data_IF_872868755833
#
_entry.id   IF_872868755833
#
_cell.length_a   1.000
_cell.length_b   1.000
_cell.length_c   1.000
_cell.angle_alpha   90.00
_cell.angle_beta   90.00
_cell.angle_gamma   90.00
#
_symmetry.space_group_name_H-M   'P 1'
#
loop_
_entity.id
_entity.type
_entity.pdbx_description
1 polymer ?
#
# COMPACT_ATOMS: atom_id res chain seq x y z
N UNK A 1 -0.37 10.91 -9.79
CA UNK A 1 -2.03 10.78 -9.68
C UNK A 1 -2.11 12.00 -11.10
N UNK A 2 -3.32 11.76 -12.01
CA UNK A 2 -4.19 12.47 -12.85
C UNK A 2 -4.32 13.37 -12.43
N UNK A 3 -4.63 14.45 -12.99
CA UNK A 3 -5.07 16.25 -12.60
C UNK A 3 -5.91 16.43 -12.29
N UNK A 4 -7.28 15.77 -13.25
CA UNK A 4 -8.32 15.57 -12.64
C UNK A 4 -9.36 15.11 -11.14
N UNK A 5 -8.15 14.10 -11.05
CA UNK A 5 -8.09 13.89 -9.47
C UNK A 5 -7.60 14.47 -8.27
N UNK A 6 -6.87 15.38 -8.63
CA UNK A 6 -5.69 16.25 -7.79
C UNK A 6 -6.95 17.40 -7.50
N UNK A 7 -7.32 17.88 -8.78
CA UNK A 7 -8.16 18.92 -8.64
C UNK A 7 -10.00 18.59 -8.03
N UNK A 8 -10.18 17.18 -8.04
CA UNK A 8 -11.61 16.92 -6.67
C UNK A 8 -11.36 17.04 -5.66
N UNK A 9 -9.78 16.50 -5.55
CA UNK A 9 -9.70 16.45 -3.92
C UNK A 9 -9.23 17.68 -3.60
N UNK A 10 -8.69 18.38 -4.20
CA UNK A 10 -8.62 19.99 -4.11
C UNK A 10 -9.65 20.81 -3.41
N UNK A 11 -10.62 20.77 -4.31
CA UNK A 11 -12.47 21.05 -4.59
C UNK A 11 -12.74 20.02 -2.78
N UNK A 12 -12.71 19.27 -2.50
CA UNK A 12 -12.77 18.50 -1.37
C UNK A 12 -12.08 19.35 -0.16
N UNK A 13 -11.06 19.83 0.14
CA UNK A 13 -10.15 20.28 1.01
C UNK A 13 -8.98 19.58 1.29
N UNK A 14 -8.98 18.46 0.86
CA UNK A 14 -7.85 17.84 0.90
C UNK A 14 -6.60 18.30 0.38
N UNK A 15 -5.57 18.32 0.98
CA UNK A 15 -4.25 18.94 0.90
C UNK A 15 -3.34 17.86 0.42
N UNK A 16 -3.02 18.02 -0.80
CA UNK A 16 -1.90 17.43 -1.60
C UNK A 16 -0.56 17.87 -1.47
N UNK A 17 0.53 17.17 -1.45
CA UNK A 17 1.93 17.15 -2.13
C UNK A 17 2.47 16.01 -2.81
N UNK A 18 3.59 16.54 -4.00
CA UNK A 18 4.51 15.50 -4.71
C UNK A 18 5.79 15.67 -4.47
N UNK A 19 5.84 14.42 -4.12
CA UNK A 19 7.57 14.08 -3.36
C UNK A 19 8.74 13.83 -4.63
N UNK A 20 9.85 14.02 -4.81
CA UNK A 20 10.54 13.55 -5.67
C UNK A 20 11.41 12.47 -5.43
N UNK A 21 11.67 12.30 -4.00
CA UNK A 21 11.91 10.89 -3.55
C UNK A 21 11.26 10.60 -2.23
N UNK A 22 11.65 9.57 -1.92
CA UNK A 22 11.59 8.96 -0.73
C UNK A 22 11.69 9.54 0.75
N UNK A 23 12.99 10.18 1.23
CA UNK A 23 12.92 10.32 2.13
C UNK A 23 12.48 11.95 2.57
N UNK A 24 12.34 12.74 1.52
CA UNK A 24 11.45 14.35 1.77
C UNK A 24 10.33 13.74 1.78
N UNK A 25 9.84 12.89 1.59
CA UNK A 25 8.01 12.65 2.27
C UNK A 25 7.87 11.84 3.19
N UNK A 26 8.66 11.16 4.06
CA UNK A 26 8.47 9.96 5.29
C UNK A 26 8.89 10.97 6.75
N UNK A 27 9.65 12.26 6.55
CA UNK A 27 9.29 12.60 8.51
C UNK A 27 7.98 12.97 8.81
N UNK A 28 6.89 13.29 7.82
CA UNK A 28 5.73 13.64 8.13
C UNK A 28 4.29 12.54 8.04
N UNK A 29 4.79 11.44 7.12
CA UNK A 29 4.06 10.23 6.71
C UNK A 29 4.05 9.11 8.07
N UNK A 30 2.39 9.28 7.92
CA UNK A 30 1.97 8.22 8.90
C UNK A 30 1.52 6.72 8.73
N UNK A 31 1.41 6.32 7.47
CA UNK A 31 1.04 5.78 6.16
C UNK A 31 1.65 5.65 5.52
N UNK A 32 2.92 5.11 4.63
CA UNK A 32 3.21 4.74 3.69
C UNK A 32 3.14 3.54 2.56
N UNK A 33 1.91 3.36 1.73
CA UNK A 33 1.24 2.83 0.88
C UNK A 33 2.15 2.89 -0.21
N UNK A 34 3.26 1.63 -0.61
CA UNK A 34 4.28 0.97 -1.69
C UNK A 34 3.24 0.30 -2.59
N UNK A 35 3.90 0.28 -3.53
CA UNK A 35 3.27 0.20 -5.09
C UNK A 35 4.54 -0.51 -5.85
N UNK A 36 4.18 -1.49 -6.34
CA UNK A 36 5.44 -1.91 -7.71
C UNK A 36 4.80 -0.82 -8.84
N UNK A 37 6.49 -0.46 -9.07
CA UNK A 37 6.61 0.17 -10.79
C UNK A 37 6.01 -0.61 -11.72
N UNK A 38 4.60 -0.19 -12.25
CA UNK A 38 3.86 -1.19 -13.18
C UNK A 38 4.85 -1.29 -14.69
N UNK A 39 5.57 -1.76 -14.49
CA UNK A 39 6.65 -1.78 -15.96
C UNK A 39 5.90 -1.70 -18.03
N UNK A 40 4.39 -2.05 -17.68
CA UNK A 40 3.18 -2.23 -18.80
C UNK A 40 2.61 -0.66 -19.06
N UNK A 41 3.19 0.06 -17.63
CA UNK A 41 2.84 1.66 -18.41
C UNK A 41 4.28 2.44 -18.86
N UNK A 42 5.41 1.55 -19.18
CA UNK A 42 6.13 2.32 -19.32
C UNK A 42 6.68 2.20 -21.55
N UNK A 43 6.57 2.88 -22.34
CA UNK A 43 6.89 2.92 -23.61
C UNK A 43 8.17 1.75 -23.99
N UNK A 44 9.36 2.52 -23.01
CA UNK A 44 10.41 2.55 -23.10
C UNK A 44 11.54 1.57 -21.87
N UNK A 45 12.14 0.60 -21.88
CA UNK A 45 12.15 -0.16 -20.85
C UNK A 45 13.41 0.23 -20.22
N UNK A 46 14.36 0.58 -20.68
CA UNK A 46 15.61 1.54 -20.31
C UNK A 46 15.06 2.49 -19.06
N UNK A 47 13.72 3.24 -19.13
CA UNK A 47 13.04 4.16 -18.90
C UNK A 47 12.89 3.50 -17.48
N UNK A 48 11.85 2.66 -17.58
CA UNK A 48 11.31 1.64 -16.88
C UNK A 48 12.86 0.76 -15.47
N UNK A 49 13.73 0.65 -16.32
CA UNK A 49 15.21 0.11 -15.37
C UNK A 49 15.56 0.60 -14.26
N UNK A 50 15.48 2.31 -14.67
CA UNK A 50 16.19 3.36 -13.98
C UNK A 50 14.93 3.47 -12.79
N UNK A 51 13.67 3.98 -13.26
CA UNK A 51 12.88 4.06 -12.23
C UNK A 51 13.09 3.07 -11.56
N UNK A 52 12.42 1.66 -11.62
CA UNK A 52 11.98 0.63 -10.42
C UNK A 52 12.77 0.45 -9.10
N UNK A 53 14.41 1.09 -9.40
CA UNK A 53 14.72 1.13 -7.87
C UNK A 53 15.05 2.81 -7.33
N UNK A 54 14.65 3.52 -7.90
CA UNK A 54 14.25 5.09 -7.32
C UNK A 54 13.53 5.18 -6.30
N UNK A 55 12.48 4.07 -5.66
CA UNK A 55 11.98 4.45 -4.58
C UNK A 55 11.96 3.21 -3.59
N UNK A 56 12.94 2.16 -3.47
CA UNK A 56 13.20 1.36 -2.52
C UNK A 56 12.81 1.21 -1.27
N UNK A 57 12.05 0.95 -0.15
CA UNK A 57 12.35 1.11 0.99
C UNK A 57 13.12 0.02 1.78
N UNK A 58 13.85 0.51 2.15
CA UNK A 58 14.97 -0.35 2.74
C UNK A 58 15.12 -0.40 4.48
N UNK A 59 15.97 -0.56 5.60
CA UNK A 59 16.22 -0.72 6.87
C UNK A 59 16.56 0.95 6.97
N UNK A 60 17.12 1.43 6.22
CA UNK A 60 18.24 2.63 5.88
C UNK A 60 16.80 3.87 5.96
N UNK A 61 16.00 3.33 5.21
CA UNK A 61 14.70 4.29 4.60
C UNK A 61 13.70 3.88 6.20
N UNK A 62 13.52 3.60 6.19
CA UNK A 62 13.30 3.18 7.82
C UNK A 62 13.03 3.49 9.14
N UNK A 63 15.03 4.03 8.88
CA UNK A 63 15.48 4.61 10.42
C UNK A 63 15.16 6.55 10.23
N UNK A 64 14.59 6.47 9.42
CA UNK A 64 14.33 8.22 9.02
C UNK A 64 12.73 8.10 9.13
N UNK A 65 11.88 7.26 9.14
CA UNK A 65 10.41 7.39 8.86
C UNK A 65 9.98 7.64 10.46
N UNK A 66 9.32 8.20 10.76
CA UNK A 66 8.28 8.42 11.78
C UNK A 66 8.34 6.72 13.20
N UNK A 67 8.91 6.44 14.53
CA UNK A 67 8.43 5.16 15.02
C UNK A 67 7.25 4.66 14.75
N UNK A 68 5.74 5.42 14.64
CA UNK A 68 4.76 4.79 14.62
C UNK A 68 4.05 4.51 13.04
N UNK A 69 4.82 5.03 11.80
CA UNK A 69 4.15 5.07 10.57
C UNK A 69 4.28 3.96 10.15
N UNK A 70 2.93 3.32 9.33
CA UNK A 70 2.43 1.81 9.00
C UNK A 70 3.21 1.60 7.40
N UNK A 71 4.14 1.04 7.34
CA UNK A 71 4.08 0.04 6.16
C UNK A 71 3.24 -0.52 5.28
N UNK A 72 2.64 -0.28 4.40
CA UNK A 72 1.70 -1.17 3.85
C UNK A 72 1.96 -1.71 1.93
N UNK A 73 2.01 -2.70 1.69
CA UNK A 73 1.97 -2.92 0.37
C UNK A 73 0.88 -4.54 -0.09
N UNK A 74 -0.02 -3.81 -1.56
CA UNK A 74 -0.69 -5.00 -2.04
C UNK A 74 -0.60 -6.09 -2.48
N UNK A 75 0.97 -6.63 -1.88
CA UNK A 75 1.65 -7.90 -2.39
C UNK A 75 1.02 -8.36 -4.29
N UNK A 76 1.74 -8.88 -4.92
CA UNK A 76 3.23 -9.38 -4.56
C UNK A 76 4.00 -8.29 -4.73
N UNK A 77 5.33 -8.32 -3.97
CA UNK A 77 6.32 -7.77 -4.04
C UNK A 77 7.57 -7.90 -5.28
N UNK A 78 8.22 -6.64 -5.98
CA UNK A 78 9.04 -7.47 -6.85
C UNK A 78 10.46 -6.57 -6.60
N UNK A 79 11.13 -6.07 -5.24
CA UNK A 79 12.04 -5.64 -5.02
C UNK A 79 12.11 -4.04 -4.24
N UNK A 80 11.02 -3.96 -4.55
CA UNK A 80 10.66 -2.10 -4.10
C UNK A 80 10.25 -2.15 -2.56
N UNK A 81 10.12 -2.90 -1.57
CA UNK A 81 10.41 -3.38 -0.36
C UNK A 81 11.78 -4.23 -0.10
N UNK A 82 12.53 -4.03 0.48
CA UNK A 82 13.86 -4.50 0.73
C UNK A 82 13.63 -5.66 1.94
N UNK A 83 13.74 -6.97 1.87
CA UNK A 83 13.40 -8.27 2.58
C UNK A 83 13.91 -7.95 3.95
N UNK A 84 14.76 -7.12 4.70
CA UNK A 84 15.49 -6.44 5.86
C UNK A 84 14.20 -5.70 6.57
N UNK A 85 13.26 -5.45 5.48
CA UNK A 85 11.93 -4.81 6.34
C UNK A 85 10.95 -5.47 6.90
N UNK A 86 10.91 -7.02 6.49
CA UNK A 86 10.47 -7.73 6.44
C UNK A 86 10.09 -7.66 8.32
N UNK A 87 11.19 -7.78 9.12
CA UNK A 87 11.24 -7.83 10.69
C UNK A 87 10.98 -6.31 11.34
N UNK A 88 10.66 -5.58 10.79
CA UNK A 88 10.08 -4.26 11.52
C UNK A 88 9.00 -4.15 11.51
N UNK A 89 8.50 -4.16 13.30
CA UNK A 89 7.26 -3.83 13.56
C UNK A 89 6.07 -2.98 12.91
N UNK A 90 6.64 -2.19 12.23
CA UNK A 90 5.70 -1.55 11.17
C UNK A 90 5.61 -1.79 10.07
N UNK A 91 6.52 -2.87 9.22
CA UNK A 91 5.70 -3.43 8.94
C UNK A 91 4.46 -4.25 8.70
N UNK A 92 3.30 -3.83 8.02
CA UNK A 92 1.80 -4.27 8.17
C UNK A 92 1.59 -5.34 6.99
N UNK A 93 2.44 -5.22 5.55
CA UNK A 93 1.70 -5.49 4.43
C UNK A 93 1.23 -6.90 4.42
N UNK A 94 2.11 -8.00 5.05
CA UNK A 94 1.58 -9.69 5.81
C UNK A 94 0.29 -9.30 6.18
N UNK A 95 0.19 -8.31 7.15
CA UNK A 95 -0.91 -8.35 8.04
C UNK A 95 -2.53 -8.24 6.77
N UNK A 96 -1.92 -7.18 6.16
CA UNK A 96 -2.76 -6.45 4.85
C UNK A 96 -3.34 -7.70 4.59
N UNK A 97 -2.86 -8.35 4.21
CA UNK A 97 -2.86 -9.55 3.07
C UNK A 97 -3.94 -10.79 3.56
N UNK A 98 -4.05 -10.63 5.04
CA UNK A 98 -4.34 -11.81 5.74
C UNK A 98 -5.99 -10.78 6.49
N UNK A 99 -6.35 -9.53 6.61
CA UNK A 99 -7.39 -8.73 6.29
C UNK A 99 -8.00 -8.74 5.31
N UNK A 100 -7.05 -8.70 4.53
CA UNK A 100 -7.85 -8.63 3.34
C UNK A 100 -8.75 -9.62 2.46
N UNK A 101 -8.36 -10.73 3.08
CA UNK A 101 -9.26 -11.92 3.16
C UNK A 101 -10.65 -12.08 3.69
N UNK A 102 -10.81 -11.57 4.81
CA UNK A 102 -11.92 -11.38 5.65
C UNK A 102 -12.53 -9.72 5.32
N UNK A 103 -12.04 -9.19 4.72
CA UNK A 103 -12.62 -8.11 3.61
C UNK A 103 -13.27 -8.22 2.69
N UNK A 104 -12.49 -9.08 1.89
CA UNK A 104 -13.01 -9.91 0.39
C UNK A 104 -14.34 -10.46 0.90
N UNK A 105 -14.15 -11.52 1.97
CA UNK A 105 -15.36 -12.51 2.15
C UNK A 105 -16.46 -11.71 2.36
N UNK A 106 -15.85 -10.84 3.27
CA UNK A 106 -17.34 -9.84 3.98
C UNK A 106 -18.53 -9.41 2.59
N UNK A 107 -17.27 -8.54 1.46
CA UNK A 107 -18.01 -7.56 0.48
C UNK A 107 -18.66 -8.92 -0.14
N UNK A 108 -18.42 -10.01 -0.70
CA UNK A 108 -19.07 -10.88 -1.15
C UNK A 108 -20.22 -11.42 -0.84
N UNK A 109 -20.28 -11.94 0.30
CA UNK A 109 -21.33 -12.08 1.36
C UNK A 109 -22.52 -10.82 1.39
N UNK A 110 -22.21 -9.55 1.79
CA UNK A 110 -22.89 -8.14 1.23
C UNK A 110 -23.52 -8.18 0.13
N UNK A 111 -22.91 -8.66 -0.93
CA UNK A 111 -23.26 -8.31 -2.65
C UNK A 111 -24.33 -9.76 -2.42
N UNK A 112 -24.04 -10.79 -2.41
CA UNK A 112 -24.55 -11.74 -2.27
C UNK A 112 -26.07 -11.69 -1.18
N UNK A 113 -26.20 -10.69 -0.69
CA UNK A 113 -27.26 -10.68 0.30
C UNK A 113 -27.25 -11.71 1.38
N UNK A 114 -25.88 -12.13 1.97
CA UNK A 114 -26.06 -12.96 3.23
C UNK A 114 -25.81 -12.15 4.13
N UNK A 115 -26.95 -12.69 5.36
CA UNK A 115 -26.65 -12.06 6.43
C UNK A 115 -25.47 -12.26 7.42
N UNK A 116 -25.16 -11.11 8.37
CA UNK A 116 -23.70 -11.15 9.04
C UNK A 116 -23.86 -12.82 9.88
N UNK A 117 -25.06 -12.81 10.09
CA UNK A 117 -25.20 -14.31 11.39
C UNK A 117 -25.49 -15.43 10.23
N UNK A 118 -25.54 -15.61 9.30
CA UNK A 118 -25.61 -16.60 8.61
C UNK A 118 -23.86 -17.06 7.92
N UNK A 119 -23.03 -15.58 7.64
CA UNK A 119 -21.53 -15.74 7.90
C UNK A 119 -21.05 -16.46 9.22
N UNK A 120 -21.54 -15.61 10.81
CA UNK A 120 -21.31 -16.22 11.73
C UNK A 120 -21.23 -17.65 12.18
N UNK A 121 -22.40 -18.08 11.16
CA UNK A 121 -23.05 -19.58 11.79
C UNK A 121 -21.95 -20.54 10.61
N UNK A 122 -21.71 -19.91 9.56
CA UNK A 122 -20.66 -20.79 8.78
C UNK A 122 -19.41 -21.18 9.59
N UNK A 123 -18.90 -20.12 9.68
CA UNK A 123 -17.34 -19.98 10.91
C UNK A 123 -17.22 -20.55 11.49
N UNK A 124 -18.27 -20.60 12.35
CA UNK A 124 -18.52 -21.45 13.49
C UNK A 124 -18.27 -23.22 13.54
N UNK A 125 -18.87 -23.64 12.04
CA UNK A 125 -18.63 -25.19 11.39
C UNK A 125 -17.40 -25.25 10.91
N UNK A 126 -16.55 -24.48 10.90
CA UNK A 126 -15.29 -24.79 9.86
C UNK A 126 -14.10 -25.05 11.29
#
# INVERSE_FOLDING_TARGET
>A
MPQDLQDLLSLAGVAQATFGDLPSALADTDVLYVTRVQKERFADAAEYERLKLSFVVTAETMRAAKARMVVMHPLPRVGEIAEEVDADPRAAYFRQMRVGLFVRMALLALVCGVSGDAVAAAAARA
#
